data_IF_144539274565
#
_entry.id   IF_144539274565
#
_cell.length_a   1.000
_cell.length_b   1.000
_cell.length_c   1.000
_cell.angle_alpha   90.00
_cell.angle_beta   90.00
_cell.angle_gamma   90.00
#
_symmetry.space_group_name_H-M   'P 1'
#
loop_
_entity.id
_entity.type
_entity.pdbx_description
1 polymer ?
#
# COMPACT_ATOMS: atom_id res chain seq x y z
N UNK A 1 25.27 7.71 -15.24
CA UNK A 1 24.26 8.09 -14.92
C UNK A 1 24.59 9.71 -14.53
N UNK A 2 23.58 10.82 -15.23
CA UNK A 2 23.55 12.17 -14.82
C UNK A 2 22.86 12.58 -13.61
N UNK A 3 23.88 13.42 -12.66
CA UNK A 3 23.04 13.81 -11.72
C UNK A 3 21.64 14.78 -12.27
N UNK A 4 20.56 15.32 -11.67
CA UNK A 4 19.71 16.37 -11.74
C UNK A 4 20.28 17.90 -11.37
N UNK A 5 19.98 18.90 -12.28
CA UNK A 5 20.50 19.94 -12.18
C UNK A 5 20.60 20.52 -10.86
N UNK A 6 19.13 20.04 -10.09
CA UNK A 6 18.77 20.63 -8.31
C UNK A 6 20.05 19.79 -7.61
N UNK A 7 19.99 18.37 -8.31
CA UNK A 7 21.12 17.76 -7.35
C UNK A 7 22.98 18.04 -6.65
N UNK A 8 22.82 18.89 -8.36
CA UNK A 8 24.29 19.26 -8.80
C UNK A 8 24.07 20.87 -7.84
N UNK A 9 23.13 21.60 -7.80
CA UNK A 9 23.34 22.87 -7.19
C UNK A 9 23.27 22.80 -5.37
N UNK A 10 22.61 21.42 -5.26
CA UNK A 10 22.72 21.23 -3.28
C UNK A 10 24.43 21.25 -3.29
N UNK A 11 24.74 20.27 -3.95
CA UNK A 11 26.19 19.72 -3.93
C UNK A 11 26.87 20.55 -3.78
N UNK A 12 27.02 21.97 -4.49
CA UNK A 12 27.75 22.90 -4.94
C UNK A 12 27.90 23.90 -3.59
N UNK A 13 26.47 23.75 -2.76
CA UNK A 13 26.30 24.55 -1.58
C UNK A 13 26.69 24.19 -0.42
N UNK A 14 26.72 22.89 -0.30
CA UNK A 14 27.40 22.42 0.03
C UNK A 14 28.79 22.57 0.68
N UNK A 15 29.68 22.46 -1.15
CA UNK A 15 31.30 22.91 -0.85
C UNK A 15 31.23 24.31 -1.07
N UNK A 16 30.92 25.35 -1.15
CA UNK A 16 30.77 26.38 -0.59
C UNK A 16 30.64 26.33 0.68
N UNK A 17 30.78 25.63 1.81
CA UNK A 17 30.32 25.48 3.39
C UNK A 17 28.77 26.31 3.65
N UNK A 18 28.42 26.44 2.40
CA UNK A 18 26.53 26.99 3.04
C UNK A 18 25.89 26.06 3.50
N UNK A 19 24.94 26.25 4.13
CA UNK A 19 23.96 25.26 5.17
C UNK A 19 23.65 24.11 4.15
N UNK A 20 23.51 22.94 4.55
CA UNK A 20 22.67 22.15 3.47
C UNK A 20 20.84 21.93 3.77
N UNK A 21 21.04 22.47 2.70
CA UNK A 21 19.06 22.18 1.88
C UNK A 21 18.93 20.55 2.43
N UNK A 22 18.97 19.91 2.60
CA UNK A 22 18.41 18.56 2.92
C UNK A 22 18.04 18.67 4.51
N UNK A 23 18.83 19.65 5.50
CA UNK A 23 18.30 20.26 6.60
C UNK A 23 17.04 21.04 6.77
N UNK A 24 16.89 21.92 5.68
CA UNK A 24 15.85 22.34 6.19
C UNK A 24 14.40 22.13 5.36
N UNK A 25 14.27 20.84 4.63
CA UNK A 25 13.43 20.14 4.44
C UNK A 25 12.32 20.06 5.26
N UNK A 26 10.90 20.15 5.30
CA UNK A 26 9.85 19.99 6.16
C UNK A 26 9.50 18.66 6.51
N UNK A 27 8.91 18.16 7.60
CA UNK A 27 8.37 17.04 7.93
C UNK A 27 7.31 16.56 6.76
N UNK A 28 6.74 17.29 5.95
CA UNK A 28 5.79 17.12 4.71
C UNK A 28 6.72 16.19 3.77
N UNK A 29 8.23 16.57 3.73
CA UNK A 29 8.93 15.94 2.48
C UNK A 29 9.38 14.27 2.78
N UNK A 30 8.94 13.91 3.91
CA UNK A 30 8.95 12.44 4.74
C UNK A 30 8.01 11.96 4.71
N UNK A 31 6.31 12.60 4.77
CA UNK A 31 5.23 11.99 5.35
C UNK A 31 4.86 11.57 3.58
N UNK A 32 4.30 10.67 3.22
CA UNK A 32 3.71 10.60 2.16
C UNK A 32 2.01 11.06 2.03
N UNK A 33 2.23 11.89 0.95
CA UNK A 33 0.59 13.61 1.09
C UNK A 33 -0.08 12.18 0.20
N UNK A 34 0.13 11.70 -0.10
CA UNK A 34 -0.91 10.93 -1.26
C UNK A 34 -2.40 10.78 -0.37
N UNK A 35 -3.64 11.71 -1.44
CA UNK A 35 -4.48 10.62 -1.03
C UNK A 35 -4.64 9.10 -1.17
N UNK A 36 -5.03 8.48 0.32
CA UNK A 36 -5.47 7.21 -0.04
C UNK A 36 -6.80 6.82 -0.40
N UNK A 37 -6.83 6.03 -1.59
CA UNK A 37 -7.70 5.59 -2.17
C UNK A 37 -8.28 4.66 -1.80
N UNK A 38 -9.21 4.13 -2.33
CA UNK A 38 -10.28 2.75 -2.06
C UNK A 38 -9.63 2.05 -3.54
N UNK A 39 -10.42 0.60 -2.98
CA UNK A 39 -10.49 -0.35 -3.99
C UNK A 39 -11.23 0.05 -5.31
N UNK A 40 -10.90 -0.05 -6.54
CA UNK A 40 -12.38 -0.18 -7.66
C UNK A 40 -13.03 -1.35 -7.48
N UNK A 41 -14.18 -1.09 -8.25
CA UNK A 41 -14.66 -2.51 -8.38
C UNK A 41 -14.20 -3.68 -8.65
N UNK A 42 -13.21 -3.66 -10.31
CA UNK A 42 -12.69 -4.28 -10.85
C UNK A 42 -11.58 -4.64 -10.09
N UNK A 43 -10.89 -4.30 -9.49
CA UNK A 43 -9.92 -4.71 -8.28
C UNK A 43 -10.65 -4.94 -7.09
N UNK A 44 -11.30 -4.98 -6.58
CA UNK A 44 -12.40 -6.04 -5.41
C UNK A 44 -12.98 -7.67 -6.25
N UNK A 45 -12.99 -7.09 -7.37
CA UNK A 45 -13.38 -8.25 -8.32
C UNK A 45 -12.61 -9.68 -8.11
N UNK A 46 -11.49 -9.22 -8.62
CA UNK A 46 -10.21 -9.73 -8.96
C UNK A 46 -9.53 -10.26 -7.40
N UNK A 47 -9.85 -9.74 -6.68
CA UNK A 47 -9.07 -9.76 -5.51
C UNK A 47 -9.31 -11.69 -4.58
N UNK A 48 -8.45 -12.13 -4.70
CA UNK A 48 -8.38 -13.66 -4.02
C UNK A 48 -8.18 -13.21 -2.09
N UNK A 49 -8.98 -12.81 -1.64
CA UNK A 49 -8.85 -12.84 -0.40
C UNK A 49 -8.91 -13.37 0.71
N UNK A 50 -9.27 -14.59 0.44
CA UNK A 50 -9.26 -15.81 1.22
C UNK A 50 -8.91 -17.13 0.66
N UNK A 51 -8.21 -17.76 0.18
CA UNK A 51 -7.45 -18.94 -0.08
C UNK A 51 -8.34 -19.63 0.16
N UNK A 52 -9.26 -20.36 -0.28
CA UNK A 52 -10.44 -21.44 -0.21
C UNK A 52 -9.83 -22.50 -1.14
N UNK A 53 -9.33 -23.40 -0.97
CA UNK A 53 -8.93 -25.07 -1.17
C UNK A 53 -10.05 -24.94 -2.53
N UNK A 54 -9.23 -24.79 -3.58
CA UNK A 54 -10.20 -25.43 -5.21
C UNK A 54 -10.88 -26.84 -4.70
N UNK A 55 -12.01 -26.78 -5.02
CA UNK A 55 -12.93 -28.09 -4.83
C UNK A 55 -12.10 -29.39 -5.61
N UNK A 56 -11.12 -29.66 -5.15
CA UNK A 56 -10.68 -30.81 -5.74
C UNK A 56 -9.49 -31.45 -4.48
N UNK A 57 -9.34 -31.52 -3.28
CA UNK A 57 -8.85 -32.71 -2.51
C UNK A 57 -10.11 -33.51 -1.61
N UNK A 58 -10.23 -34.38 -1.84
CA UNK A 58 -11.06 -34.70 -0.50
C UNK A 58 -10.70 -34.99 1.21
N UNK A 59 -11.70 -34.95 1.86
CA UNK A 59 -11.38 -34.65 3.07
C UNK A 59 -11.36 -33.55 3.94
N UNK A 60 -12.32 -33.52 4.96
CA UNK A 60 -12.42 -33.11 6.05
C UNK A 60 -11.27 -31.69 6.33
N UNK A 61 -12.37 -30.21 6.05
CA UNK A 61 -11.80 -29.35 6.83
C UNK A 61 -12.77 -28.18 6.36
N UNK A 62 -14.13 -27.95 6.37
CA UNK A 62 -15.16 -26.79 6.30
C UNK A 62 -14.71 -25.25 7.48
N UNK A 63 -14.56 -24.12 6.57
CA UNK A 63 -15.21 -23.03 7.10
C UNK A 63 -16.00 -22.48 6.41
N UNK A 64 -17.33 -23.03 6.64
CA UNK A 64 -18.46 -22.30 6.57
C UNK A 64 -18.63 -21.38 6.55
N UNK A 65 -18.97 -20.07 6.06
CA UNK A 65 -19.13 -18.90 5.62
C UNK A 65 -20.95 -19.32 5.31
N UNK A 66 -21.70 -19.95 6.07
CA UNK A 66 -23.27 -20.48 5.56
C UNK A 66 -24.12 -19.78 6.72
N UNK A 67 -24.48 -18.62 5.98
CA UNK A 67 -25.99 -18.56 6.86
C UNK A 67 -26.46 -18.70 8.14
N UNK A 68 -25.84 -17.98 8.72
CA UNK A 68 -26.59 -17.79 10.50
C UNK A 68 -27.78 -16.73 10.45
N UNK A 69 -28.73 -17.39 9.23
CA UNK A 69 -30.54 -16.43 9.13
C UNK A 69 -31.18 -17.50 8.51
N UNK A 70 -32.15 -17.65 9.15
CA UNK A 70 -33.33 -18.75 8.73
C UNK A 70 -32.92 -20.37 9.35
N UNK A 71 -32.93 -21.18 10.32
CA UNK A 71 -33.51 -21.87 11.13
C UNK A 71 -33.81 -21.60 12.56
N UNK A 72 -34.35 -20.93 12.92
CA UNK A 72 -35.09 -20.71 13.71
C UNK A 72 -36.85 -20.06 13.75
N UNK A 73 -37.06 -21.43 12.67
CA UNK A 73 -38.75 -21.23 12.88
C UNK A 73 -39.09 -21.65 14.23
N UNK A 74 -39.98 -21.33 15.17
CA UNK A 74 -40.69 -21.91 15.90
C UNK A 74 -42.30 -20.87 16.14
#
# INVERSE_FOLDING_TARGET
MAKSKAQKQRDKLVREGRRNPADNRSLFALVDMRSRRTKTKAEQWNQVKHKGRSFQESGDDRPCFLSVACCMGF
#
